data_IF_610222388516
#
_entry.id   IF_610222388516
#
_cell.length_a   1.000
_cell.length_b   1.000
_cell.length_c   1.000
_cell.angle_alpha   90.00
_cell.angle_beta   90.00
_cell.angle_gamma   90.00
#
_symmetry.space_group_name_H-M   'P 1'
#
loop_
_entity.id
_entity.type
_entity.pdbx_description
1 polymer ?
#
# COMPACT_ATOMS: atom_id res chain seq x y z
N UNK A 1 -30.04 50.41 -17.19
CA UNK A 1 -29.39 48.98 -17.08
C UNK A 1 -29.57 48.81 -15.96
N UNK A 2 -29.60 47.53 -15.71
CA UNK A 2 -29.55 46.40 -14.57
C UNK A 2 -29.65 45.36 -15.04
N UNK A 3 -28.19 44.51 -15.57
CA UNK A 3 -28.19 43.31 -15.31
C UNK A 3 -27.43 42.84 -14.65
N UNK A 4 -28.45 42.16 -13.23
CA UNK A 4 -28.22 41.70 -12.30
C UNK A 4 -27.69 40.31 -12.44
N UNK A 5 -26.17 39.64 -12.76
CA UNK A 5 -25.35 38.94 -12.88
C UNK A 5 -25.87 37.96 -12.75
N UNK A 6 -26.56 36.73 -13.61
CA UNK A 6 -26.26 35.15 -13.26
C UNK A 6 -24.88 34.71 -12.62
N UNK A 7 -24.89 34.55 -11.83
CA UNK A 7 -23.52 34.30 -11.03
C UNK A 7 -23.74 33.01 -10.06
N UNK A 8 -24.98 32.94 -9.71
CA UNK A 8 -25.49 32.44 -8.29
C UNK A 8 -25.88 30.84 -8.84
N UNK A 9 -26.02 30.77 -10.04
CA UNK A 9 -26.52 29.27 -10.44
C UNK A 9 -25.15 28.78 -10.81
N UNK A 10 -24.04 29.48 -11.72
CA UNK A 10 -22.87 28.49 -11.80
C UNK A 10 -21.79 27.55 -10.80
N UNK A 11 -22.38 28.58 -9.09
CA UNK A 11 -22.01 27.67 -7.78
C UNK A 11 -22.61 26.46 -7.46
N UNK A 12 -23.86 26.13 -7.57
CA UNK A 12 -24.20 25.06 -7.57
C UNK A 12 -23.70 24.04 -8.45
N UNK A 13 -23.29 24.13 -9.92
CA UNK A 13 -22.75 23.22 -10.46
C UNK A 13 -21.09 22.86 -10.18
N UNK A 14 -20.11 23.22 -9.33
CA UNK A 14 -19.11 23.02 -9.03
C UNK A 14 -19.26 22.46 -7.78
N UNK A 15 -20.05 22.11 -6.95
CA UNK A 15 -20.34 21.49 -6.07
C UNK A 15 -20.51 19.77 -6.05
N UNK A 16 -21.45 19.54 -6.97
CA UNK A 16 -22.12 18.55 -7.62
C UNK A 16 -20.91 17.73 -8.26
N UNK A 17 -20.12 18.07 -8.72
CA UNK A 17 -18.50 17.31 -9.35
C UNK A 17 -17.17 17.01 -8.63
N UNK A 18 -16.99 17.75 -7.20
CA UNK A 18 -15.91 16.77 -6.68
C UNK A 18 -16.20 16.35 -5.44
N UNK A 19 -17.31 15.76 -5.64
CA UNK A 19 -17.24 14.28 -5.08
C UNK A 19 -16.60 12.85 -5.60
N UNK A 20 -15.69 13.25 -6.73
CA UNK A 20 -14.37 12.13 -6.64
C UNK A 20 -14.17 11.70 -5.34
N UNK A 21 -15.47 10.19 -4.60
CA UNK A 21 -14.70 10.12 -3.26
C UNK A 21 -13.78 9.40 -3.53
N UNK A 22 -12.53 9.91 -2.81
CA UNK A 22 -11.29 9.61 -2.74
C UNK A 22 -11.61 8.59 -1.71
N UNK A 23 -11.51 6.88 -2.25
CA UNK A 23 -11.89 5.75 -1.43
C UNK A 23 -9.92 6.23 -0.94
N UNK A 24 -10.00 6.31 0.19
CA UNK A 24 -8.61 6.35 1.18
C UNK A 24 -7.90 4.55 1.32
N UNK A 25 -7.14 4.74 -0.09
CA UNK A 25 -6.45 3.39 -0.55
C UNK A 25 -5.65 3.19 0.71
N UNK A 26 -5.64 2.90 1.94
CA UNK A 26 -5.25 1.87 2.55
C UNK A 26 -3.35 2.06 2.12
N UNK A 27 -2.81 2.78 2.88
CA UNK A 27 -0.78 2.80 2.64
C UNK A 27 -0.38 1.90 3.66
N UNK A 28 0.77 1.83 3.40
CA UNK A 28 1.95 1.39 4.55
C UNK A 28 2.10 2.59 5.15
N UNK A 29 1.84 2.93 6.63
CA UNK A 29 2.84 4.10 6.74
C UNK A 29 4.08 4.07 6.91
N UNK A 30 5.11 4.00 6.22
CA UNK A 30 6.25 3.46 5.58
C UNK A 30 6.42 4.82 4.13
N UNK A 31 7.51 5.56 4.26
CA UNK A 31 7.49 6.32 2.71
C UNK A 31 7.96 5.67 1.86
N UNK A 32 7.20 6.16 0.45
CA UNK A 32 7.49 5.18 -0.48
C UNK A 32 8.74 5.45 -1.26
N UNK A 33 9.60 4.44 -1.95
CA UNK A 33 11.00 4.59 -2.12
C UNK A 33 11.32 3.02 -2.04
N UNK A 34 12.88 2.96 -2.73
CA UNK A 34 13.49 1.69 -2.69
C UNK A 34 13.92 1.64 -1.23
N UNK A 35 14.20 0.46 -0.69
CA UNK A 35 15.01 -0.20 0.70
C UNK A 35 15.70 -1.28 0.28
N UNK A 36 16.81 -0.98 0.94
CA UNK A 36 17.42 -2.49 1.07
C UNK A 36 17.44 -3.68 2.04
N UNK A 37 17.35 -4.76 2.13
CA UNK A 37 17.08 -5.65 2.88
C UNK A 37 18.12 -6.19 3.84
N UNK A 38 18.45 -6.12 5.10
CA UNK A 38 19.47 -6.26 5.72
C UNK A 38 19.14 -7.57 6.38
N UNK A 39 18.27 -8.56 6.57
CA UNK A 39 18.30 -9.56 6.72
C UNK A 39 18.42 -10.47 6.07
N UNK A 40 18.95 -11.72 6.77
CA UNK A 40 19.18 -12.98 5.84
C UNK A 40 18.00 -13.25 5.36
N UNK A 41 17.80 -13.11 4.38
CA UNK A 41 15.95 -13.68 3.46
C UNK A 41 16.60 -13.78 1.82
N UNK A 42 15.32 -14.84 1.33
CA UNK A 42 15.30 -14.65 0.10
C UNK A 42 15.46 -13.37 -0.73
N UNK A 43 15.16 -11.93 0.01
CA UNK A 43 15.48 -10.98 -0.93
C UNK A 43 16.22 -10.25 -0.89
N UNK A 44 16.66 -8.93 -1.49
CA UNK A 44 17.47 -7.85 -1.51
C UNK A 44 17.35 -6.73 -1.68
N UNK A 45 16.00 -6.19 -2.13
CA UNK A 45 15.80 -5.24 -2.30
C UNK A 45 13.89 -5.35 -1.87
N UNK A 46 13.73 -4.14 -1.10
CA UNK A 46 12.39 -3.82 -1.45
C UNK A 46 12.09 -2.99 -1.84
N UNK A 47 10.96 -2.83 -2.36
CA UNK A 47 10.32 -1.60 -2.98
C UNK A 47 8.73 -1.22 -2.60
N UNK A 48 8.41 0.19 -2.25
CA UNK A 48 7.10 0.58 -1.32
C UNK A 48 6.73 1.91 -2.37
N UNK A 49 5.37 1.62 -3.09
CA UNK A 49 4.44 2.38 -3.64
C UNK A 49 2.94 2.89 -3.57
N UNK A 50 2.73 3.55 -2.22
CA UNK A 50 1.81 3.93 -1.62
C UNK A 50 1.51 2.73 -0.93
N UNK A 51 0.24 1.77 -1.56
CA UNK A 51 -0.17 0.37 -1.14
C UNK A 51 0.49 -0.19 -1.81
N UNK A 52 1.66 -0.44 -2.74
CA UNK A 52 2.14 -1.58 -3.23
C UNK A 52 3.29 -1.72 -2.50
N UNK A 53 3.62 -2.94 -2.15
CA UNK A 53 4.82 -4.01 -2.29
C UNK A 53 5.54 -4.70 -3.20
N UNK A 54 6.96 -4.56 -3.91
CA UNK A 54 7.54 -5.23 -4.60
C UNK A 54 8.74 -5.99 -4.21
N UNK A 55 9.04 -7.11 -4.16
CA UNK A 55 10.16 -7.41 -3.71
C UNK A 55 11.19 -7.97 -4.50
N UNK A 56 12.13 -8.14 -4.34
CA UNK A 56 13.91 -8.07 -5.89
C UNK A 56 14.60 -8.98 -5.15
N UNK A 57 15.28 -9.86 -5.91
CA UNK A 57 15.86 -10.43 -5.61
C UNK A 57 16.57 -11.09 -7.36
N UNK A 58 18.18 -10.00 -6.93
CA UNK A 58 19.22 -9.89 -7.56
C UNK A 58 19.00 -8.93 -8.88
N UNK A 59 17.64 -8.07 -8.73
CA UNK A 59 17.06 -6.94 -9.13
C UNK A 59 16.25 -7.65 -10.10
N UNK A 60 15.58 -9.05 -9.94
CA UNK A 60 14.70 -9.88 -10.62
C UNK A 60 13.22 -9.47 -9.51
N UNK A 61 12.34 -9.23 -10.22
CA UNK A 61 10.83 -8.91 -9.60
C UNK A 61 10.26 -10.22 -9.30
N UNK A 62 10.31 -11.11 -7.97
CA UNK A 62 10.14 -11.81 -7.48
C UNK A 62 8.52 -11.67 -6.68
N UNK A 63 8.28 -10.55 -5.96
CA UNK A 63 7.08 -10.71 -5.29
C UNK A 63 6.23 -9.54 -5.19
N UNK A 64 4.97 -9.34 -5.14
CA UNK A 64 4.13 -7.80 -5.25
C UNK A 64 3.09 -8.49 -4.27
N UNK A 65 3.18 -7.75 -3.17
CA UNK A 65 1.76 -7.32 -2.03
C UNK A 65 1.06 -6.19 -2.61
N UNK A 66 -0.15 -6.62 -1.83
CA UNK A 66 -0.93 -5.12 -2.33
C UNK A 66 -1.39 -4.92 -0.64
N UNK A 67 -1.72 -3.95 -0.33
CA UNK A 67 -2.02 -3.67 0.95
C UNK A 67 -3.59 -3.56 0.69
N UNK A 68 -4.72 -4.15 1.20
CA UNK A 68 -6.27 -4.28 1.39
C UNK A 68 -6.70 -3.46 2.04
N UNK A 69 -5.97 -3.62 3.40
CA UNK A 69 -7.07 -3.16 4.74
C UNK A 69 -5.93 -3.05 5.92
N UNK A 70 -6.57 -2.31 6.62
CA UNK A 70 -5.98 -1.85 8.16
C UNK A 70 -6.34 -2.14 9.20
N UNK A 71 -5.99 -3.45 10.30
CA UNK A 71 -7.23 -3.44 11.97
C UNK A 71 -5.95 -3.56 12.53
N UNK A 72 -6.29 -2.78 13.51
CA UNK A 72 -5.84 -2.94 14.88
C UNK A 72 -4.37 -2.57 14.63
N UNK A 73 -3.96 -1.94 13.68
CA UNK A 73 -2.37 -1.38 13.20
C UNK A 73 -1.69 -2.54 12.83
N UNK A 74 -2.39 -2.98 12.68
CA UNK A 74 -1.39 -3.93 11.61
C UNK A 74 -2.47 -3.55 10.07
N UNK A 75 -1.58 -4.08 9.07
CA UNK A 75 -1.56 -4.02 7.46
C UNK A 75 -2.20 -5.54 6.64
N UNK A 76 -3.71 -5.81 5.98
CA UNK A 76 -3.30 -6.82 5.32
C UNK A 76 -2.97 -6.81 4.25
N UNK A 77 -2.34 -7.71 3.67
CA UNK A 77 -1.98 -7.45 2.33
C UNK A 77 -2.27 -8.56 1.37
N UNK A 78 -2.55 -8.53 0.14
CA UNK A 78 -2.92 -10.09 -1.00
C UNK A 78 -1.22 -10.24 -1.78
N UNK A 79 -1.15 -11.53 -1.45
CA UNK A 79 0.00 -11.79 -2.17
C UNK A 79 -0.89 -12.04 -3.90
N UNK A 80 -0.10 -11.15 -4.95
CA UNK A 80 -0.49 -11.54 -6.10
C UNK A 80 0.79 -11.64 -6.86
N UNK A 81 0.30 -11.75 -8.01
CA UNK A 81 1.44 -12.44 -9.04
C UNK A 81 2.15 -10.71 -9.53
N UNK A 82 3.67 -11.11 -9.43
CA UNK A 82 4.71 -10.16 -9.98
C UNK A 82 4.53 -9.60 -11.00
N UNK A 83 4.07 -7.94 -10.40
CA UNK A 83 3.93 -6.69 -11.47
C UNK A 83 2.72 -6.62 -11.60
N UNK A 84 1.67 -7.04 -10.71
CA UNK A 84 -0.08 -6.80 -10.49
C UNK A 84 0.46 -5.62 -9.65
N UNK A 85 -0.57 -4.58 -10.39
CA UNK A 85 -0.94 -2.84 -10.10
C UNK A 85 -1.83 -2.78 -8.86
N UNK A 86 -3.04 -3.54 -9.27
CA UNK A 86 -4.36 -3.70 -8.07
C UNK A 86 -4.84 -4.85 -7.92
N UNK A 87 -5.76 -4.51 -7.19
CA UNK A 87 -6.90 -5.65 -6.75
C UNK A 87 -7.91 -5.29 -6.74
N UNK A 88 -9.03 -6.05 -7.31
CA UNK A 88 -9.98 -5.76 -6.98
C UNK A 88 -10.68 -6.14 -5.62
N UNK A 89 -11.72 -4.96 -5.17
CA UNK A 89 -12.44 -5.11 -4.22
C UNK A 89 -13.51 -5.82 -3.85
N UNK A 90 -13.80 -6.87 -4.50
CA UNK A 90 -14.89 -8.03 -4.32
C UNK A 90 -14.46 -8.70 -3.27
N UNK A 91 -15.50 -8.67 -2.12
CA UNK A 91 -15.13 -9.38 -1.05
C UNK A 91 -15.18 -11.01 -1.27
N UNK A 92 -15.41 -11.12 -2.16
CA UNK A 92 -16.15 -12.81 -2.51
C UNK A 92 -15.05 -13.06 -3.43
N UNK A 93 -13.91 -12.55 -3.82
CA UNK A 93 -13.07 -13.40 -4.39
C UNK A 93 -11.66 -14.13 -3.45
N UNK A 94 -11.78 -15.18 -3.89
CA UNK A 94 -10.92 -16.12 -3.10
C UNK A 94 -9.33 -15.21 -3.27
N UNK A 95 -8.71 -15.07 -2.36
CA UNK A 95 -7.81 -14.17 -1.94
C UNK A 95 -6.48 -14.82 -0.73
N UNK A 96 -5.04 -14.82 -1.43
CA UNK A 96 -4.45 -14.96 -0.57
C UNK A 96 -4.07 -14.17 -0.01
N UNK A 97 -3.84 -14.01 1.34
CA UNK A 97 -3.73 -12.77 2.84
C UNK A 97 -2.66 -13.02 3.25
N UNK A 98 -2.01 -11.88 3.74
CA UNK A 98 -1.21 -11.85 4.44
C UNK A 98 -1.27 -10.86 5.90
N UNK A 99 -0.68 -10.92 7.07
CA UNK A 99 -0.66 -9.98 8.26
C UNK A 99 0.74 -9.20 8.39
N UNK A 100 0.88 -7.69 7.63
CA UNK A 100 2.13 -7.03 8.09
C UNK A 100 1.98 -6.32 9.33
N UNK A 101 3.24 -6.43 10.49
CA UNK A 101 2.96 -5.50 11.02
C UNK A 101 4.44 -5.01 10.54
N UNK A 102 4.49 -3.13 11.24
CA UNK A 102 5.59 -2.41 10.46
C UNK A 102 6.09 -1.44 12.22
N UNK A 103 7.16 -2.03 12.78
CA UNK A 103 8.06 -1.59 13.46
C UNK A 103 8.67 -0.38 13.55
N UNK A 104 8.81 1.08 13.46
CA UNK A 104 9.94 1.82 13.11
C UNK A 104 11.30 1.66 14.20
N UNK A 105 12.29 1.64 13.89
CA UNK A 105 13.39 1.32 15.25
C UNK A 105 13.76 2.53 14.60
N UNK A 106 14.23 3.07 13.55
CA UNK A 106 14.84 4.41 13.11
C UNK A 106 14.26 5.19 12.48
N UNK A 107 14.30 6.31 12.07
CA UNK A 107 13.46 7.16 10.24
C UNK A 107 14.17 6.42 9.14
N UNK A 108 15.03 5.61 9.15
CA UNK A 108 15.39 5.03 8.25
C UNK A 108 15.28 3.77 7.87
N UNK A 109 15.51 3.06 9.64
CA UNK A 109 14.99 1.42 9.13
C UNK A 109 13.88 1.01 9.88
N UNK A 110 13.12 0.00 9.48
CA UNK A 110 12.05 -0.64 9.74
C UNK A 110 12.34 -2.00 9.53
N UNK A 111 11.18 -2.47 10.59
CA UNK A 111 11.14 -4.12 10.45
C UNK A 111 9.88 -4.63 10.24
N UNK A 112 9.73 -5.18 8.98
CA UNK A 112 8.48 -5.81 8.91
C UNK A 112 8.44 -7.42 9.09
N UNK A 113 6.94 -7.35 10.07
CA UNK A 113 7.10 -8.67 10.56
C UNK A 113 5.41 -9.11 9.39
N UNK A 114 5.80 -10.35 8.73
CA UNK A 114 4.61 -11.17 7.72
C UNK A 114 4.46 -12.59 8.47
N UNK A 115 2.90 -12.30 8.85
CA UNK A 115 2.58 -13.14 9.50
C UNK A 115 1.53 -14.07 8.09
N UNK A 116 2.19 -15.20 7.84
CA UNK A 116 1.59 -16.47 6.76
C UNK A 116 -0.18 -16.74 6.87
N UNK A 117 -0.61 -16.87 5.92
CA UNK A 117 -1.59 -18.14 6.52
C UNK A 117 -1.57 -19.27 7.00
N UNK A 118 -0.66 -19.87 7.30
CA UNK A 118 -0.11 -21.21 7.88
C UNK A 118 0.19 -20.93 9.19
N UNK A 119 0.17 -19.21 10.14
CA UNK A 119 1.02 -18.67 11.11
C UNK A 119 2.45 -18.67 11.03
N UNK A 120 3.28 -19.38 10.35
CA UNK A 120 4.70 -18.56 10.54
C UNK A 120 4.91 -17.22 9.96
N UNK A 121 5.87 -16.60 10.52
CA UNK A 121 6.55 -15.86 10.66
C UNK A 121 7.50 -15.22 10.11
N UNK A 122 7.55 -14.29 8.91
CA UNK A 122 8.94 -13.44 8.66
C UNK A 122 9.33 -12.73 8.89
N UNK A 123 10.12 -12.41 8.81
CA UNK A 123 10.91 -11.03 10.05
C UNK A 123 12.14 -10.52 8.82
N UNK A 124 11.49 -9.24 8.32
CA UNK A 124 12.41 -8.55 7.45
C UNK A 124 12.73 -7.23 8.02
N UNK A 125 13.98 -6.98 8.24
CA UNK A 125 14.47 -5.49 8.32
C UNK A 125 14.86 -4.95 6.72
N UNK A 126 14.65 -3.62 6.81
CA UNK A 126 14.59 -3.06 5.54
C UNK A 126 15.63 -1.53 5.99
N UNK A 127 16.02 -1.02 5.21
CA UNK A 127 16.70 0.41 5.31
C UNK A 127 16.43 0.77 3.98
N UNK A 128 16.38 2.45 4.25
CA UNK A 128 16.10 3.61 3.53
C UNK A 128 17.23 3.89 2.57
N UNK A 129 16.99 3.59 1.29
CA UNK A 129 18.18 3.82 -0.26
C UNK A 129 18.51 5.31 0.50
#
# INVERSE_FOLDING_TARGET
MKQVKSTTLLLLFTCLFTSSSLFSQVRLPISSGDYKVATDTYYDQVKIEGNKVSTYQQGKLVGTFIVVEERLGQYIMEIVQPGVESVDNNPKRDRKLIIARIDFLTEKECKLSLTQPNGSVERILIQKL
#
